data_IF_922853656994
#
_entry.id   IF_922853656994
#
_cell.length_a   1.000
_cell.length_b   1.000
_cell.length_c   1.000
_cell.angle_alpha   90.00
_cell.angle_beta   90.00
_cell.angle_gamma   90.00
#
_symmetry.space_group_name_H-M   'P 1'
#
loop_
_entity.id
_entity.type
_entity.pdbx_description
1 polymer ?
#
# COMPACT_ATOMS: atom_id res chain seq x y z
N UNK A 1 -4.34 -24.42 16.83
CA UNK A 1 -4.12 -24.09 18.38
C UNK A 1 -5.17 -22.86 18.53
N UNK A 2 -5.91 -23.03 19.47
CA UNK A 2 -6.90 -21.74 19.35
C UNK A 2 -6.37 -20.32 19.65
N UNK A 3 -6.22 -19.64 18.61
CA UNK A 3 -6.31 -18.22 19.28
C UNK A 3 -7.20 -17.42 19.34
N UNK A 4 -8.36 -16.90 20.53
CA UNK A 4 -8.45 -15.94 21.09
C UNK A 4 -8.63 -16.07 22.33
N UNK A 5 -8.94 -15.12 23.06
CA UNK A 5 -8.97 -14.66 24.17
C UNK A 5 -8.21 -13.24 24.62
N UNK A 6 -9.14 -11.99 24.98
CA UNK A 6 -9.29 -10.40 25.06
C UNK A 6 -8.89 -10.28 26.90
N UNK A 7 -7.55 -9.58 26.95
CA UNK A 7 -6.87 -8.88 27.71
C UNK A 7 -7.54 -7.44 28.58
N UNK A 8 -8.36 -7.50 29.91
CA UNK A 8 -8.37 -6.54 30.55
C UNK A 8 -7.89 -5.30 30.42
N UNK A 9 -8.18 -3.90 30.02
CA UNK A 9 -7.64 -2.48 30.49
C UNK A 9 -7.85 -2.00 31.96
N UNK A 10 -6.63 -1.93 32.24
CA UNK A 10 -6.73 -1.25 34.19
C UNK A 10 -6.25 0.39 33.37
N UNK A 11 -6.95 0.80 33.95
CA UNK A 11 -7.20 2.30 34.31
C UNK A 11 -6.20 2.83 35.81
N UNK A 12 -5.23 3.75 35.52
CA UNK A 12 -5.02 4.47 36.91
C UNK A 12 -4.54 5.83 36.34
N UNK A 13 -4.48 6.38 37.32
CA UNK A 13 -5.02 7.73 38.02
C UNK A 13 -4.02 8.88 37.25
N UNK A 14 -4.74 10.55 37.67
CA UNK A 14 -3.84 11.32 37.23
C UNK A 14 -2.68 11.69 38.36
N UNK A 15 -1.59 12.37 38.12
CA UNK A 15 -0.70 13.37 38.66
C UNK A 15 -0.49 14.63 37.86
N UNK A 16 -0.97 15.80 38.51
CA UNK A 16 -0.58 16.89 38.37
C UNK A 16 1.08 17.47 38.68
N UNK A 17 1.85 18.44 37.62
CA UNK A 17 2.89 19.05 37.69
C UNK A 17 2.84 20.32 37.29
N UNK A 18 2.67 21.48 37.81
CA UNK A 18 3.04 22.77 38.07
C UNK A 18 3.50 23.38 36.30
N UNK A 19 3.26 24.44 35.84
CA UNK A 19 3.68 25.67 34.89
C UNK A 19 5.00 26.35 35.61
N UNK A 20 6.29 26.34 34.86
CA UNK A 20 7.10 26.97 34.75
C UNK A 20 7.08 27.78 33.24
N UNK A 21 7.34 29.37 33.77
CA UNK A 21 7.07 30.31 32.06
C UNK A 21 8.67 30.31 31.53
N UNK A 22 8.49 30.16 30.69
CA UNK A 22 9.96 30.68 29.64
C UNK A 22 9.78 31.95 28.60
N UNK A 23 10.73 32.28 28.24
CA UNK A 23 10.69 34.07 27.82
C UNK A 23 10.24 33.91 26.28
N UNK A 24 9.87 35.34 26.22
CA UNK A 24 9.25 35.80 24.97
C UNK A 24 9.88 35.82 23.61
N UNK A 25 9.04 35.51 22.62
CA UNK A 25 9.83 35.25 21.72
C UNK A 25 10.32 36.91 20.23
N UNK A 26 11.25 36.47 19.95
CA UNK A 26 11.52 37.60 19.42
C UNK A 26 10.90 37.24 18.15
N UNK A 27 10.33 38.32 17.35
CA UNK A 27 9.38 38.70 16.00
C UNK A 27 10.52 38.17 14.77
N UNK A 28 10.76 37.02 14.01
CA UNK A 28 11.59 36.95 12.94
C UNK A 28 10.52 37.87 11.62
N UNK A 29 11.42 38.61 11.10
CA UNK A 29 10.38 39.42 10.18
C UNK A 29 11.15 38.63 8.90
N UNK A 30 9.52 38.10 8.20
CA UNK A 30 10.14 37.46 6.51
C UNK A 30 9.79 38.72 5.89
N UNK A 31 11.06 39.05 4.92
CA UNK A 31 11.16 40.16 3.84
C UNK A 31 10.55 39.01 2.74
N UNK A 32 8.97 39.38 2.11
CA UNK A 32 8.61 38.93 1.16
C UNK A 32 9.15 39.67 -0.15
N UNK A 33 10.22 39.04 -1.23
CA UNK A 33 9.93 39.42 -2.30
C UNK A 33 8.66 39.60 -3.03
N UNK A 34 8.15 40.72 -3.92
CA UNK A 34 6.66 40.77 -4.69
C UNK A 34 6.64 39.71 -5.10
N UNK A 35 5.46 38.74 -4.97
CA UNK A 35 5.04 38.23 -6.44
C UNK A 35 4.59 38.55 -7.18
N UNK A 36 4.91 37.99 -8.28
CA UNK A 36 4.60 38.61 -10.22
C UNK A 36 2.15 38.45 -9.87
N UNK A 37 2.32 39.65 -10.32
CA UNK A 37 0.30 39.68 -10.84
C UNK A 37 -0.49 38.18 -11.03
N UNK A 38 -0.60 37.62 -9.71
CA UNK A 38 -1.45 36.43 -10.09
C UNK A 38 -3.02 36.87 -10.44
N UNK A 39 -3.23 36.23 -11.61
CA UNK A 39 -4.82 36.79 -12.44
C UNK A 39 -6.21 35.90 -11.00
N UNK A 40 -6.57 36.96 -10.75
CA UNK A 40 -7.66 37.20 -9.47
C UNK A 40 -8.83 36.17 -9.71
N UNK A 41 -8.46 34.66 -10.01
CA UNK A 41 -9.72 33.63 -10.28
C UNK A 41 -9.77 33.06 -9.04
N UNK A 42 -10.77 32.05 -8.90
CA UNK A 42 -11.13 31.46 -7.64
C UNK A 42 -10.21 29.99 -7.99
N UNK A 43 -9.97 29.48 -9.54
CA UNK A 43 -8.80 28.66 -9.68
C UNK A 43 -7.52 28.73 -9.28
N UNK A 44 -7.13 30.50 -9.44
CA UNK A 44 -5.79 30.97 -8.74
C UNK A 44 -5.03 30.74 -7.61
N UNK A 45 -6.57 31.14 -6.80
CA UNK A 45 -6.31 30.91 -5.10
C UNK A 45 -5.88 29.62 -4.80
N UNK A 46 -6.97 28.34 -5.59
CA UNK A 46 -7.26 27.23 -5.34
C UNK A 46 -5.74 26.48 -5.99
N UNK A 47 -5.03 27.11 -6.88
CA UNK A 47 -3.83 26.45 -7.15
C UNK A 47 -2.44 26.71 -6.20
N UNK A 48 -2.95 27.98 -5.84
CA UNK A 48 -2.00 28.57 -4.75
C UNK A 48 -1.80 27.88 -3.47
N UNK A 49 -3.06 27.36 -2.73
CA UNK A 49 -3.35 26.99 -1.57
C UNK A 49 -2.72 25.41 -1.64
N UNK A 50 -2.56 24.86 -3.18
CA UNK A 50 -2.34 23.02 -3.22
C UNK A 50 -0.67 23.38 -3.50
N UNK A 51 -0.22 24.54 -4.03
CA UNK A 51 1.27 24.41 -4.25
C UNK A 51 2.04 24.61 -2.63
N UNK A 52 1.26 25.85 -1.36
CA UNK A 52 1.51 25.13 -0.63
C UNK A 52 1.89 23.96 0.20
N UNK A 53 0.86 23.57 0.07
CA UNK A 53 0.68 21.61 0.51
C UNK A 53 1.82 21.18 -0.01
N UNK A 54 2.33 21.53 -1.12
CA UNK A 54 3.46 20.23 -2.41
C UNK A 54 4.39 20.87 -1.73
N UNK A 55 4.80 22.11 -1.55
CA UNK A 55 6.01 22.95 -0.99
C UNK A 55 6.69 21.97 0.27
N UNK A 56 5.75 21.25 1.12
CA UNK A 56 6.38 20.95 2.17
C UNK A 56 7.22 20.07 1.95
N UNK A 57 8.48 20.11 2.42
CA UNK A 57 9.41 18.70 2.30
C UNK A 57 9.75 17.86 3.37
N UNK A 58 9.07 17.95 4.87
CA UNK A 58 9.75 17.50 5.68
C UNK A 58 8.70 16.37 5.44
N UNK A 59 9.42 15.17 5.63
CA UNK A 59 8.96 13.96 4.91
C UNK A 59 8.05 12.91 5.86
N UNK A 60 7.66 13.83 7.06
CA UNK A 60 6.84 13.22 7.90
C UNK A 60 5.24 13.67 7.41
N UNK A 61 5.04 14.80 6.61
CA UNK A 61 3.83 15.54 6.26
C UNK A 61 3.92 16.04 5.04
N UNK A 62 4.85 15.35 3.75
CA UNK A 62 5.57 15.94 2.43
C UNK A 62 4.48 14.72 1.71
N UNK A 63 3.31 15.54 0.95
CA UNK A 63 2.17 14.53 0.51
C UNK A 63 2.75 14.48 -1.07
N UNK A 64 4.23 14.68 -1.26
CA UNK A 64 4.47 14.19 -2.33
C UNK A 64 5.03 12.91 -2.45
N UNK A 65 5.38 12.17 -1.16
CA UNK A 65 4.85 10.95 -0.82
C UNK A 65 4.52 10.38 -1.91
N UNK A 66 2.85 10.44 -1.75
CA UNK A 66 1.98 9.85 -2.50
C UNK A 66 1.86 9.75 -3.92
N UNK A 67 2.84 10.72 -4.94
CA UNK A 67 2.59 10.57 -6.14
C UNK A 67 3.68 11.83 -6.40
N UNK A 68 4.67 11.61 -7.48
CA UNK A 68 5.62 13.01 -8.21
C UNK A 68 4.58 13.98 -9.16
N UNK A 69 3.20 13.07 -9.48
CA UNK A 69 2.73 13.36 -10.63
C UNK A 69 1.44 14.76 -9.45
N UNK A 70 1.63 14.85 -8.53
CA UNK A 70 1.11 15.53 -8.05
C UNK A 70 1.44 17.08 -8.30
N UNK A 71 2.44 17.22 -8.51
CA UNK A 71 2.87 19.00 -8.93
C UNK A 71 2.24 19.01 -10.13
N UNK A 72 1.86 17.95 -11.12
CA UNK A 72 1.02 18.71 -12.35
C UNK A 72 0.16 18.84 -12.14
N UNK A 73 -0.94 19.20 -10.83
CA UNK A 73 -2.23 19.06 -10.68
C UNK A 73 -2.66 20.68 -10.81
N UNK A 74 -1.73 22.19 -10.08
CA UNK A 74 -1.85 23.04 -10.20
C UNK A 74 -2.30 23.59 -11.91
N UNK A 75 -1.33 23.10 -12.44
CA UNK A 75 -1.77 23.22 -14.21
C UNK A 75 -3.10 22.58 -14.77
N UNK A 76 -3.93 22.17 -13.96
CA UNK A 76 -4.71 21.33 -14.51
C UNK A 76 -6.18 21.80 -13.93
N UNK A 77 -5.88 22.80 -12.84
CA UNK A 77 -7.15 23.28 -12.41
C UNK A 77 -8.19 24.50 -13.12
N UNK A 78 -9.52 23.89 -12.88
CA UNK A 78 -10.21 24.68 -13.75
C UNK A 78 -10.60 24.13 -15.10
N UNK A 79 -10.23 22.94 -15.64
CA UNK A 79 -10.92 22.10 -16.22
C UNK A 79 -11.70 20.83 -15.71
N UNK A 80 -12.18 20.41 -14.72
CA UNK A 80 -12.32 19.51 -14.34
C UNK A 80 -13.08 19.76 -12.91
N UNK A 81 -14.54 19.77 -12.09
CA UNK A 81 -14.97 20.13 -11.61
C UNK A 81 -14.66 18.91 -10.19
N UNK A 82 -14.77 17.61 -10.36
CA UNK A 82 -14.21 17.21 -10.01
C UNK A 82 -12.74 17.03 -8.58
N UNK A 83 -11.98 17.31 -10.39
CA UNK A 83 -10.49 17.38 -9.25
C UNK A 83 -10.40 18.41 -8.66
N UNK A 84 -10.93 19.80 -9.09
CA UNK A 84 -10.76 21.08 -8.13
C UNK A 84 -11.98 20.97 -6.75
N UNK A 85 -12.46 20.14 -6.72
CA UNK A 85 -13.56 19.96 -5.43
C UNK A 85 -12.68 19.00 -4.70
N UNK A 86 -11.87 18.09 -4.78
CA UNK A 86 -11.05 17.10 -4.21
C UNK A 86 -9.74 17.70 -3.96
N UNK A 87 -9.06 18.85 -4.53
CA UNK A 87 -8.00 19.69 -4.36
C UNK A 87 -8.04 20.18 -3.43
N UNK A 88 -9.52 21.31 -3.49
CA UNK A 88 -9.62 21.96 -2.01
C UNK A 88 -10.47 21.27 -1.22
N UNK A 89 -10.63 20.27 -0.64
CA UNK A 89 -10.74 18.99 0.29
C UNK A 89 -9.19 19.01 1.02
N UNK A 90 -8.27 18.58 0.38
CA UNK A 90 -7.12 18.13 0.55
C UNK A 90 -6.53 19.49 0.76
N UNK A 91 -6.50 20.24 -0.15
CA UNK A 91 -5.66 21.71 0.84
C UNK A 91 -6.64 22.27 1.69
N UNK A 92 -7.66 21.87 2.18
CA UNK A 92 -8.02 22.50 3.17
C UNK A 92 -8.29 21.59 4.67
N UNK A 93 -7.55 20.40 4.29
CA UNK A 93 -7.64 19.31 5.58
C UNK A 93 -6.21 19.15 6.04
N UNK A 94 -4.97 19.53 4.79
CA UNK A 94 -3.80 19.15 5.39
C UNK A 94 -3.38 19.86 6.65
N UNK A 95 -3.71 21.71 6.61
CA UNK A 95 -3.38 22.19 7.86
C UNK A 95 -3.56 21.88 9.25
N UNK A 96 -4.21 20.76 9.44
CA UNK A 96 -4.94 20.15 10.40
C UNK A 96 -4.43 18.54 11.01
N UNK A 97 -3.89 18.06 9.78
CA UNK A 97 -3.76 16.93 9.53
C UNK A 97 -2.26 15.94 10.69
N UNK A 98 -0.93 17.33 11.20
CA UNK A 98 -0.60 17.65 12.53
C UNK A 98 -1.27 17.65 14.01
N UNK A 99 -2.51 17.85 13.99
CA UNK A 99 -3.19 18.15 15.07
C UNK A 99 -4.25 16.42 15.19
N UNK A 100 -4.64 16.06 13.88
CA UNK A 100 -5.92 14.99 14.49
C UNK A 100 -7.37 15.59 14.58
N UNK A 101 -7.56 17.08 14.66
CA UNK A 101 -8.91 17.63 14.35
C UNK A 101 -9.01 18.85 13.30
N UNK A 102 -10.13 18.00 13.21
CA UNK A 102 -10.59 18.88 11.66
C UNK A 102 -11.86 19.94 11.76
N UNK A 103 -11.84 21.17 11.54
CA UNK A 103 -12.95 21.75 11.61
C UNK A 103 -14.19 21.78 10.35
N UNK A 104 -15.42 21.40 10.79
CA UNK A 104 -16.57 21.25 10.40
C UNK A 104 -16.51 22.20 8.59
N UNK A 105 -15.54 22.89 8.71
CA UNK A 105 -15.56 23.49 7.19
C UNK A 105 -14.86 22.52 6.47
N UNK A 106 -13.86 22.22 6.73
CA UNK A 106 -13.23 21.14 6.17
C UNK A 106 -13.69 19.79 5.58
N UNK A 107 -14.52 19.36 6.65
CA UNK A 107 -15.56 18.16 6.25
C UNK A 107 -16.68 18.33 5.36
N UNK A 108 -17.13 20.07 5.41
CA UNK A 108 -18.05 20.44 4.28
C UNK A 108 -17.43 20.33 2.91
N UNK A 109 -15.94 20.46 2.49
CA UNK A 109 -15.48 20.24 1.69
C UNK A 109 -15.03 19.27 1.34
N UNK A 110 -14.42 18.49 2.48
CA UNK A 110 -14.88 17.24 1.89
C UNK A 110 -15.96 16.66 1.22
N UNK A 111 -17.24 16.35 1.84
CA UNK A 111 -18.39 16.43 1.55
C UNK A 111 -19.07 17.15 0.10
N UNK A 112 -18.57 18.03 -0.28
CA UNK A 112 -18.37 19.03 -1.26
C UNK A 112 -17.73 17.85 -2.50
N UNK A 113 -16.75 17.17 -2.29
CA UNK A 113 -15.41 16.39 -2.77
C UNK A 113 -16.54 15.24 -3.56
N UNK A 114 -16.62 14.71 -2.31
CA UNK A 114 -18.11 13.00 -2.61
C UNK A 114 -19.03 13.60 -3.50
N UNK A 115 -19.85 14.74 -3.26
CA UNK A 115 -20.83 15.06 -4.26
C UNK A 115 -20.65 14.98 -5.69
N UNK A 116 -19.27 16.01 -5.77
CA UNK A 116 -19.08 16.32 -7.18
C UNK A 116 -18.17 14.77 -7.83
N UNK A 117 -17.76 13.94 -7.04
CA UNK A 117 -17.24 12.74 -7.53
C UNK A 117 -18.57 12.26 -8.00
N UNK A 118 -19.90 12.07 -7.01
CA UNK A 118 -20.87 11.04 -7.24
C UNK A 118 -21.65 11.63 -8.76
N UNK A 119 -21.14 13.07 -8.79
CA UNK A 119 -22.31 14.24 -10.29
C UNK A 119 -21.31 13.37 -11.23
N UNK A 120 -19.64 13.36 -11.20
CA UNK A 120 -19.44 12.80 -12.39
C UNK A 120 -19.42 12.09 -12.69
N UNK A 121 -19.55 10.45 -11.57
CA UNK A 121 -19.51 9.50 -11.82
C UNK A 121 -20.91 8.66 -12.89
N UNK A 122 -21.87 9.63 -12.59
CA UNK A 122 -22.57 9.69 -13.60
C UNK A 122 -22.92 10.14 -14.82
N UNK A 123 -21.85 10.56 -15.27
CA UNK A 123 -21.28 11.34 -16.89
C UNK A 123 -20.38 10.46 -17.21
N UNK A 124 -20.58 9.32 -17.95
CA UNK A 124 -19.57 8.46 -18.72
C UNK A 124 -18.81 8.65 -19.16
N UNK A 125 -18.65 10.09 -20.30
CA UNK A 125 -17.01 10.87 -20.14
C UNK A 125 -16.46 11.33 -19.47
N UNK A 126 -16.61 11.99 -18.51
CA UNK A 126 -16.35 12.29 -17.64
C UNK A 126 -15.55 11.47 -16.43
N UNK A 127 -16.45 10.21 -16.06
CA UNK A 127 -16.09 9.14 -15.21
C UNK A 127 -14.92 8.45 -15.54
N UNK A 128 -14.46 8.83 -16.90
CA UNK A 128 -13.35 8.23 -17.39
C UNK A 128 -11.66 8.61 -17.74
N UNK A 129 -11.98 9.87 -17.24
CA UNK A 129 -10.82 10.78 -17.58
C UNK A 129 -9.97 10.68 -16.35
N UNK A 130 -8.63 10.90 -16.58
CA UNK A 130 -7.42 10.96 -15.68
C UNK A 130 -7.82 12.25 -14.71
N UNK A 131 -8.71 13.37 -15.22
CA UNK A 131 -9.24 13.99 -14.07
C UNK A 131 -10.06 13.37 -12.86
N UNK A 132 -10.68 12.56 -12.97
CA UNK A 132 -11.85 12.06 -12.40
C UNK A 132 -11.08 10.56 -11.44
N UNK A 133 -9.73 10.06 -12.02
CA UNK A 133 -8.92 9.28 -11.54
C UNK A 133 -8.21 9.47 -10.47
N UNK A 134 -7.71 10.92 -10.97
CA UNK A 134 -6.73 11.76 -9.95
C UNK A 134 -7.67 12.42 -8.66
N UNK A 135 -8.40 12.70 -9.28
CA UNK A 135 -9.74 13.37 -7.79
C UNK A 135 -9.96 12.21 -6.83
N UNK A 136 -10.70 10.77 -7.50
CA UNK A 136 -10.76 9.74 -6.52
C UNK A 136 -9.78 9.28 -5.50
N UNK A 137 -8.37 9.35 -5.94
CA UNK A 137 -6.71 9.42 -5.64
C UNK A 137 -6.75 10.43 -3.78
N UNK A 138 -7.37 11.46 -4.86
CA UNK A 138 -6.75 12.48 -3.73
C UNK A 138 -7.48 12.60 -2.58
N UNK A 139 -9.28 11.86 -2.96
CA UNK A 139 -10.14 12.19 -2.03
C UNK A 139 -9.27 10.70 -1.06
N UNK A 140 -9.35 10.03 -1.57
CA UNK A 140 -9.09 8.63 -0.84
C UNK A 140 -7.50 8.79 -0.02
N UNK A 141 -6.57 10.10 -0.61
CA UNK A 141 -5.73 10.35 0.79
C UNK A 141 -6.51 11.41 1.53
N UNK A 142 -7.42 12.53 0.88
CA UNK A 142 -7.84 12.91 2.18
C UNK A 142 -8.72 12.36 3.34
N UNK A 143 -9.27 11.55 2.62
CA UNK A 143 -10.15 10.33 3.64
C UNK A 143 -9.68 9.38 4.77
N UNK A 144 -8.18 8.95 4.48
CA UNK A 144 -7.37 8.66 5.28
C UNK A 144 -6.92 9.64 6.53
N UNK A 145 -6.53 11.12 6.56
CA UNK A 145 -6.32 11.91 7.39
C UNK A 145 -7.80 12.37 8.24
N UNK A 146 -8.70 12.63 7.54
CA UNK A 146 -10.12 12.59 8.34
C UNK A 146 -10.17 11.59 9.43
N UNK A 147 -10.32 10.28 9.48
CA UNK A 147 -10.57 9.56 10.42
C UNK A 147 -11.86 9.46 10.74
N UNK A 148 -12.95 8.79 9.26
CA UNK A 148 -13.95 8.86 9.43
C UNK A 148 -14.56 7.48 8.80
N UNK A 149 -14.69 6.65 9.98
CA UNK A 149 -15.37 5.31 9.30
C UNK A 149 -16.90 5.61 8.53
N UNK A 150 -16.33 5.34 7.44
CA UNK A 150 -17.42 4.91 6.90
C UNK A 150 -17.79 3.77 6.46
N UNK A 151 -18.76 2.95 7.57
CA UNK A 151 -18.97 0.78 6.79
C UNK A 151 -19.04 0.54 5.76
N UNK A 152 -18.15 0.09 5.55
CA UNK A 152 -19.02 -1.23 4.15
C UNK A 152 -19.37 -0.49 3.26
N UNK A 153 -18.71 0.02 1.61
CA UNK A 153 -19.04 -1.28 1.07
C UNK A 153 -18.07 -1.47 -0.68
N UNK A 154 -17.16 -0.46 -0.37
CA UNK A 154 -15.84 -0.61 -1.46
C UNK A 154 -14.72 -0.43 -0.58
N UNK A 155 -13.66 -0.99 -1.18
CA UNK A 155 -12.58 -0.24 -0.92
C UNK A 155 -12.15 0.51 -1.42
N UNK A 156 -11.56 2.23 -1.28
CA UNK A 156 -11.15 2.76 -2.53
C UNK A 156 -10.03 2.34 -3.67
N UNK A 157 -8.88 1.21 -2.76
CA UNK A 157 -8.36 0.35 -4.08
C UNK A 157 -9.39 0.09 -5.18
N UNK A 158 -10.04 -0.94 -4.98
CA UNK A 158 -11.46 -1.14 -5.25
C UNK A 158 -11.95 0.01 -6.68
N UNK A 159 -12.34 0.75 -6.02
CA UNK A 159 -12.64 2.34 -7.31
C UNK A 159 -11.81 2.37 -8.37
N UNK A 160 -10.79 2.77 -7.56
CA UNK A 160 -9.59 2.81 -8.60
C UNK A 160 -9.14 1.68 -9.09
N UNK A 161 -9.13 0.46 -8.59
CA UNK A 161 -9.14 -0.14 -9.63
C UNK A 161 -10.43 -0.58 -10.91
N UNK A 162 -11.79 -0.58 -10.31
CA UNK A 162 -12.78 -0.06 -11.55
C UNK A 162 -12.65 0.75 -12.23
N UNK A 163 -12.20 2.33 -11.91
CA UNK A 163 -11.63 2.99 -12.94
C UNK A 163 -10.72 3.07 -14.00
N UNK A 164 -9.42 2.30 -13.20
CA UNK A 164 -8.47 2.31 -14.38
C UNK A 164 -8.78 1.15 -15.55
N UNK A 165 -9.60 -0.29 -14.96
CA UNK A 165 -10.59 -0.88 -15.93
C UNK A 165 -11.51 -0.05 -17.31
N UNK A 166 -11.75 0.84 -16.60
CA UNK A 166 -13.00 1.44 -17.14
C UNK A 166 -12.41 2.82 -18.00
N UNK A 167 -11.13 2.93 -18.41
CA UNK A 167 -10.30 3.98 -18.93
C UNK A 167 -9.72 3.82 -20.07
N UNK A 168 -9.98 4.24 -21.32
CA UNK A 168 -9.11 4.26 -22.58
C UNK A 168 -8.10 4.73 -22.26
N UNK A 169 -7.02 3.88 -21.42
CA UNK A 169 -5.68 4.25 -21.02
C UNK A 169 -4.90 4.28 -22.12
N UNK A 170 -4.85 3.41 -23.08
CA UNK A 170 -4.33 3.54 -24.81
C UNK A 170 -4.13 4.65 -24.73
N UNK A 171 -5.25 5.61 -24.90
CA UNK A 171 -5.41 7.08 -25.39
C UNK A 171 -4.57 7.99 -24.51
N UNK A 172 -4.19 7.54 -23.28
CA UNK A 172 -3.64 8.83 -22.04
C UNK A 172 -1.93 8.93 -22.89
N UNK A 173 -1.52 9.46 -23.21
CA UNK A 173 0.00 10.32 -23.52
C UNK A 173 0.55 11.11 -22.79
N UNK A 174 0.28 11.83 -22.01
CA UNK A 174 0.95 13.32 -21.16
C UNK A 174 1.50 12.15 -20.08
N UNK A 175 2.78 12.90 -19.74
CA UNK A 175 3.69 12.53 -18.41
C UNK A 175 2.53 11.93 -17.08
N UNK A 176 2.02 13.33 -16.44
CA UNK A 176 0.75 13.21 -15.57
C UNK A 176 -0.02 12.29 -15.56
N UNK A 177 0.03 11.46 -17.03
CA UNK A 177 -1.16 10.41 -16.84
C UNK A 177 -0.43 9.34 -16.77
N UNK A 178 0.44 8.81 -17.41
CA UNK A 178 1.71 7.35 -17.36
C UNK A 178 2.19 7.88 -15.58
N UNK A 179 2.57 8.87 -15.36
CA UNK A 179 3.00 8.29 -14.16
C UNK A 179 2.29 8.50 -12.60
N UNK A 180 0.69 8.70 -12.98
CA UNK A 180 -0.11 8.71 -11.99
C UNK A 180 -0.31 7.03 -11.90
N UNK A 181 -0.84 6.84 -13.41
CA UNK A 181 -1.00 5.36 -13.35
C UNK A 181 -0.24 4.25 -12.72
N UNK A 182 1.16 4.69 -12.85
CA UNK A 182 2.30 3.61 -12.24
C UNK A 182 2.49 3.85 -10.80
N UNK A 183 2.30 5.15 -10.47
CA UNK A 183 2.16 5.36 -8.63
C UNK A 183 1.32 4.41 -7.96
N UNK A 184 -0.30 4.04 -8.59
CA UNK A 184 -1.29 3.66 -8.11
C UNK A 184 -0.71 2.61 -8.52
N UNK A 185 -0.09 1.76 -9.65
CA UNK A 185 0.46 0.01 -9.20
C UNK A 185 0.17 -0.11 -8.29
N UNK A 186 1.63 0.01 -7.63
CA UNK A 186 1.72 -0.63 -5.85
C UNK A 186 0.37 -0.60 -5.01
N UNK A 187 0.03 0.47 -4.65
CA UNK A 187 -0.90 -0.23 -3.97
C UNK A 187 -1.89 -0.96 -4.75
N UNK A 188 -2.67 -1.03 -5.42
CA UNK A 188 -3.48 -1.61 -6.01
C UNK A 188 -2.87 -3.25 -6.16
N UNK A 189 -1.47 -4.05 -6.35
CA UNK A 189 -1.24 -4.90 -6.15
C UNK A 189 -1.18 -5.21 -4.72
N UNK A 190 -0.80 -4.34 -3.38
CA UNK A 190 -0.68 -4.43 -2.47
C UNK A 190 -2.20 -5.02 -1.79
N UNK A 191 -2.99 -4.21 -2.11
CA UNK A 191 -3.86 -4.05 -1.68
C UNK A 191 -4.86 -5.42 -2.37
N UNK A 192 -4.41 -5.96 -3.58
CA UNK A 192 -5.01 -7.44 -4.25
C UNK A 192 -5.00 -8.32 -3.32
N UNK A 193 -3.33 -8.30 -2.77
CA UNK A 193 -2.85 -9.57 -2.21
C UNK A 193 -4.37 -9.83 -0.60
N UNK A 194 -4.25 -8.29 -0.03
CA UNK A 194 -5.57 -8.52 0.99
C UNK A 194 -7.32 -8.22 0.43
N UNK A 195 -7.44 -8.28 -0.98
CA UNK A 195 -8.55 -7.86 -1.11
C UNK A 195 -8.95 -8.71 -2.54
N UNK A 196 -9.59 -9.84 -2.66
CA UNK A 196 -9.59 -10.52 -3.87
C UNK A 196 -11.09 -9.90 -5.18
N UNK A 197 -11.22 -8.81 -4.35
CA UNK A 197 -12.13 -8.14 -5.34
C UNK A 197 -11.19 -7.56 -6.28
N UNK A 198 -10.32 -6.78 -6.25
CA UNK A 198 -8.76 -6.37 -6.75
C UNK A 198 -8.75 -7.03 -7.59
N UNK A 199 -9.20 -7.22 -8.71
CA UNK A 199 -8.61 -8.13 -10.09
C UNK A 199 -8.61 -7.23 -11.68
N UNK A 200 -7.26 -7.15 -11.41
CA UNK A 200 -7.23 -6.31 -12.82
C UNK A 200 -6.40 -7.03 -13.92
N UNK A 201 -6.47 -6.98 -15.52
CA UNK A 201 -6.50 -7.20 -16.73
C UNK A 201 -4.93 -7.45 -17.30
N UNK A 202 -4.27 -9.20 -17.43
CA UNK A 202 -3.08 -9.48 -17.84
C UNK A 202 -2.74 -7.95 -18.89
N UNK A 203 -3.26 -7.46 -19.34
CA UNK A 203 -2.97 -6.39 -20.93
C UNK A 203 -3.25 -4.99 -20.12
N UNK A 204 -3.87 -4.80 -18.79
CA UNK A 204 -3.50 -3.55 -18.26
C UNK A 204 -1.71 -3.43 -17.42
N UNK A 205 -1.29 -4.99 -17.36
CA UNK A 205 0.13 -4.88 -16.53
C UNK A 205 1.06 -4.41 -18.00
N UNK A 206 0.81 -5.01 -19.05
CA UNK A 206 1.75 -5.00 -20.14
C UNK A 206 1.63 -3.71 -20.64
N UNK A 207 0.71 -2.69 -20.72
CA UNK A 207 0.67 -1.07 -20.54
C UNK A 207 1.23 -0.37 -19.80
N UNK A 208 1.45 -0.82 -18.30
CA UNK A 208 2.03 -0.04 -17.57
C UNK A 208 3.60 -0.54 -17.58
N UNK A 209 3.87 -1.89 -18.40
CA UNK A 209 5.29 -1.77 -18.69
C UNK A 209 5.97 -0.53 -19.71
N UNK A 210 4.91 -0.33 -20.54
CA UNK A 210 4.89 0.09 -21.94
C UNK A 210 5.23 2.03 -21.31
N UNK A 211 4.21 2.39 -20.52
CA UNK A 211 4.60 3.28 -19.59
C UNK A 211 5.85 3.65 -19.42
N UNK A 212 5.88 2.59 -18.69
CA UNK A 212 7.27 2.75 -17.69
C UNK A 212 8.49 2.84 -18.67
N UNK A 213 8.48 2.41 -20.11
CA UNK A 213 9.33 2.47 -20.75
C UNK A 213 9.65 3.82 -21.41
N UNK A 214 8.30 4.75 -21.72
CA UNK A 214 8.13 5.77 -22.26
C UNK A 214 8.65 6.75 -21.27
N UNK A 215 8.76 6.85 -19.87
CA UNK A 215 8.81 7.75 -18.61
C UNK A 215 10.59 7.62 -18.72
N UNK A 216 10.92 7.06 -18.86
CA UNK A 216 12.34 6.01 -18.62
C UNK A 216 12.93 5.21 -19.44
N UNK A 217 12.95 5.69 -20.70
CA UNK A 217 14.01 4.62 -21.57
C UNK A 217 15.09 3.91 -21.00
N UNK A 218 15.74 4.62 -20.32
CA UNK A 218 17.22 4.93 -20.12
C UNK A 218 17.53 3.69 -18.61
N UNK A 219 16.40 4.00 -17.99
CA UNK A 219 16.86 2.96 -16.58
C UNK A 219 15.46 1.88 -16.92
N UNK A 220 14.65 1.89 -17.63
CA UNK A 220 14.36 0.41 -18.35
C UNK A 220 15.07 -0.44 -18.88
N UNK A 221 16.02 0.04 -19.25
CA UNK A 221 17.04 -0.78 -20.26
C UNK A 221 18.00 -1.36 -19.07
N UNK A 222 18.99 -0.71 -18.38
CA UNK A 222 19.39 -1.38 -17.47
C UNK A 222 18.86 -1.94 -16.35
N UNK A 223 17.38 -1.94 -15.85
CA UNK A 223 16.78 -2.76 -15.21
C UNK A 223 16.27 -4.35 -15.61
N UNK A 224 17.03 -4.63 -16.61
CA UNK A 224 16.77 -6.25 -16.84
C UNK A 224 16.55 -7.45 -16.48
N UNK A 225 16.95 -7.42 -14.72
CA UNK A 225 16.86 -8.13 -13.58
C UNK A 225 16.47 -7.91 -12.43
N UNK A 226 15.30 -7.20 -12.54
CA UNK A 226 14.93 -6.68 -11.12
C UNK A 226 13.19 -6.68 -10.89
N UNK A 227 12.78 -7.63 -10.19
CA UNK A 227 11.17 -7.45 -9.99
C UNK A 227 10.67 -6.71 -11.22
N UNK A 228 10.73 -7.08 -12.04
CA UNK A 228 9.21 -6.03 -12.55
C UNK A 228 8.11 -5.60 -12.63
N UNK A 229 7.51 -4.96 -13.04
CA UNK A 229 6.03 -4.66 -11.80
C UNK A 229 5.28 -5.43 -12.56
N UNK A 230 4.93 -6.06 -13.48
CA UNK A 230 4.14 -7.54 -14.12
C UNK A 230 4.66 -8.93 -13.50
N UNK A 231 5.76 -8.70 -12.93
CA UNK A 231 5.60 -10.05 -11.79
C UNK A 231 5.33 -9.79 -10.43
N UNK A 232 5.28 -8.41 -9.80
CA UNK A 232 4.89 -8.30 -9.03
C UNK A 232 3.05 -8.20 -9.15
N UNK A 233 2.70 -8.12 -10.16
CA UNK A 233 1.54 -7.89 -10.57
C UNK A 233 0.98 -9.45 -10.27
N UNK A 234 1.77 -10.42 -10.37
CA UNK A 234 0.68 -11.72 -9.96
C UNK A 234 0.26 -12.20 -8.25
N UNK A 235 1.20 -11.20 -7.44
CA UNK A 235 1.18 -11.74 -5.94
C UNK A 235 -0.30 -12.25 -5.45
N UNK A 236 -1.09 -10.98 -6.33
CA UNK A 236 -2.70 -11.39 -5.68
C UNK A 236 -2.78 -12.87 -6.10
N UNK A 237 -2.83 -13.08 -7.20
CA UNK A 237 -2.80 -14.61 -7.83
C UNK A 237 -2.37 -15.65 -7.06
N UNK A 238 -0.87 -15.31 -6.80
CA UNK A 238 -0.35 -16.89 -6.58
C UNK A 238 -0.61 -16.83 -4.83
N UNK A 239 -1.64 -15.34 -4.12
CA UNK A 239 -1.94 -15.22 -2.78
C UNK A 239 -3.42 -16.62 -2.65
N UNK A 240 -3.83 -16.58 -3.79
CA UNK A 240 -5.74 -16.90 -4.00
C UNK A 240 -5.40 -18.20 -4.75
N UNK A 241 -4.37 -18.28 -5.23
CA UNK A 241 -3.91 -20.13 -5.98
C UNK A 241 -2.92 -20.29 -6.14
N UNK A 242 -1.84 -20.28 -5.16
CA UNK A 242 -0.46 -21.38 -5.46
C UNK A 242 0.18 -22.23 -6.04
N UNK A 243 -1.00 -23.38 -6.00
CA UNK A 243 -0.36 -24.23 -6.60
C UNK A 243 -0.39 -24.66 -8.06
N UNK A 244 -0.85 -24.10 -8.83
CA UNK A 244 -0.09 -23.52 -10.57
C UNK A 244 0.78 -22.64 -10.23
N UNK A 245 1.27 -22.35 -9.76
CA UNK A 245 2.50 -21.52 -9.53
C UNK A 245 3.53 -21.61 -8.91
N UNK A 246 3.58 -22.57 -8.16
CA UNK A 246 4.73 -23.15 -7.80
C UNK A 246 5.98 -22.81 -8.04
N UNK A 247 6.03 -23.16 -8.90
CA UNK A 247 7.57 -23.39 -9.74
C UNK A 247 7.70 -21.25 -9.70
N UNK A 248 7.07 -20.52 -10.58
CA UNK A 248 7.18 -19.21 -10.30
C UNK A 248 6.81 -18.45 -8.95
N UNK A 249 6.68 -18.75 -7.91
CA UNK A 249 6.37 -18.42 -6.85
C UNK A 249 7.96 -18.69 -6.40
N UNK A 250 8.66 -19.66 -6.66
CA UNK A 250 10.09 -20.23 -6.43
C UNK A 250 11.09 -19.17 -6.58
N UNK A 251 10.64 -19.09 -8.20
CA UNK A 251 11.71 -18.11 -8.99
C UNK A 251 11.74 -16.50 -8.68
N UNK A 252 10.32 -16.06 -8.05
CA UNK A 252 10.26 -14.93 -7.79
C UNK A 252 10.66 -14.57 -6.74
N UNK A 253 10.80 -15.25 -5.26
CA UNK A 253 11.47 -15.49 -4.19
C UNK A 253 12.72 -15.28 -4.20
N UNK A 254 13.49 -15.89 -5.16
CA UNK A 254 15.16 -15.80 -5.40
C UNK A 254 15.31 -14.41 -5.93
N UNK A 255 14.58 -13.90 -6.50
CA UNK A 255 14.75 -12.36 -7.07
C UNK A 255 14.45 -11.45 -6.37
N UNK A 256 13.60 -11.21 -4.94
CA UNK A 256 13.14 -11.03 -3.82
C UNK A 256 13.98 -10.97 -3.12
N UNK A 257 14.70 -12.20 -2.69
CA UNK A 257 16.08 -12.31 -2.02
C UNK A 257 17.26 -11.58 -1.91
N UNK A 258 17.22 -11.68 -3.84
CA UNK A 258 18.55 -10.82 -4.54
C UNK A 258 18.38 -9.29 -4.35
N UNK A 259 17.16 -8.90 -4.53
CA UNK A 259 16.56 -7.26 -4.64
C UNK A 259 16.96 -6.76 -3.11
N UNK A 260 16.23 -7.55 -1.73
CA UNK A 260 16.67 -7.23 -0.80
C UNK A 260 18.16 -7.09 -0.50
N UNK A 261 18.88 -7.74 -0.64
CA UNK A 261 20.33 -7.48 -0.22
C UNK A 261 20.89 -6.47 -1.43
N UNK A 262 20.53 -6.11 -2.10
CA UNK A 262 20.83 -5.11 -2.72
C UNK A 262 20.42 -3.84 -2.15
N UNK A 263 18.64 -3.72 -1.93
CA UNK A 263 19.11 -2.46 -1.34
C UNK A 263 18.83 -2.66 0.13
N UNK A 264 19.48 -3.44 0.66
CA UNK A 264 19.67 -3.35 2.23
C UNK A 264 21.42 -2.55 2.11
N UNK A 265 22.26 -3.33 0.79
CA UNK A 265 23.46 -2.72 0.88
C UNK A 265 23.50 -1.31 0.80
N UNK A 266 22.61 -0.48 0.03
CA UNK A 266 22.35 0.84 -0.20
C UNK A 266 21.47 1.65 1.08
N UNK A 267 20.62 1.19 1.65
CA UNK A 267 20.44 1.14 3.08
C UNK A 267 21.34 1.71 4.12
N UNK A 268 22.57 0.20 3.82
CA UNK A 268 23.50 0.14 5.42
C UNK A 268 24.45 1.36 4.46
N UNK A 269 24.61 2.23 3.74
CA UNK A 269 25.58 3.35 3.53
C UNK A 269 24.57 4.69 4.56
N UNK A 270 23.60 4.27 5.36
CA UNK A 270 22.78 5.28 6.14
C UNK A 270 23.05 4.68 7.59
N UNK A 271 23.73 3.54 7.74
CA UNK A 271 23.87 2.91 9.19
C UNK A 271 23.43 3.48 10.30
N UNK A 272 24.58 5.23 10.52
CA UNK A 272 25.02 5.68 11.35
C UNK A 272 24.26 7.48 10.91
N UNK A 273 23.33 6.77 10.52
CA UNK A 273 22.27 8.51 10.17
C UNK A 273 21.82 8.63 10.76
N UNK A 274 21.45 10.11 11.83
CA UNK A 274 20.58 10.18 12.50
C UNK A 274 19.74 11.45 12.23
N UNK A 275 18.45 11.90 11.97
CA UNK A 275 17.79 12.52 11.32
C UNK A 275 18.11 13.69 11.74
N UNK A 276 18.80 15.12 11.80
CA UNK A 276 19.04 16.66 12.59
C UNK A 276 17.59 17.30 12.01
N UNK A 277 17.05 17.05 10.79
CA UNK A 277 16.09 17.45 9.93
C UNK A 277 15.45 16.40 8.97
N UNK A 278 14.11 16.40 9.36
CA UNK A 278 13.32 15.58 8.36
C UNK A 278 13.11 16.12 6.92
N UNK A 279 13.58 17.51 6.90
CA UNK A 279 13.72 18.10 5.46
C UNK A 279 14.95 17.62 4.70
N UNK A 280 15.17 17.22 3.07
CA UNK A 280 16.33 17.56 2.49
C UNK A 280 16.28 15.78 1.98
N UNK A 281 17.98 16.02 0.69
CA UNK A 281 17.84 15.17 -0.14
C UNK A 281 18.69 13.56 0.49
N UNK A 282 18.91 13.92 1.64
CA UNK A 282 20.33 13.34 2.25
C UNK A 282 18.81 12.18 3.06
N UNK A 283 17.68 12.43 3.78
CA UNK A 283 16.74 11.96 4.15
C UNK A 283 15.45 11.76 3.64
N UNK A 284 15.39 12.06 2.21
CA UNK A 284 14.43 11.46 1.64
C UNK A 284 15.07 10.45 0.84
N UNK A 285 16.37 10.20 0.26
CA UNK A 285 17.03 9.09 0.21
C UNK A 285 16.87 8.14 0.97
N UNK A 286 17.21 8.02 2.21
CA UNK A 286 17.33 7.20 3.41
C UNK A 286 16.08 6.74 3.43
N UNK A 287 15.01 7.78 3.40
CA UNK A 287 13.64 7.19 3.93
C UNK A 287 12.60 6.44 2.77
N UNK A 288 13.07 6.57 1.23
CA UNK A 288 12.66 5.85 -0.10
C UNK A 288 13.46 4.31 0.22
N UNK A 289 15.06 4.67 0.52
CA UNK A 289 15.53 3.19 0.77
C UNK A 289 15.05 2.18 1.70
N UNK A 290 14.44 3.15 3.28
CA UNK A 290 14.16 2.12 3.93
C UNK A 290 12.69 1.67 3.60
N UNK A 291 11.91 2.56 2.88
CA UNK A 291 10.85 1.64 2.22
C UNK A 291 10.30 0.40 1.51
N UNK A 292 11.71 0.90 0.51
CA UNK A 292 12.05 -0.10 -0.64
C UNK A 292 12.90 -1.68 -0.14
N UNK A 293 13.12 -1.11 0.83
CA UNK A 293 14.15 -2.66 1.90
C UNK A 293 12.75 -3.03 2.47
N UNK A 294 12.33 -2.45 3.05
CA UNK A 294 10.75 -2.98 4.03
C UNK A 294 9.79 -3.84 3.08
N UNK A 295 9.19 -3.08 1.95
CA UNK A 295 8.51 -3.89 0.99
C UNK A 295 9.23 -4.91 0.37
N UNK A 296 10.19 -5.00 -0.09
CA UNK A 296 10.94 -6.76 -0.86
C UNK A 296 10.23 -7.32 0.13
N UNK A 297 11.62 -7.15 1.40
CA UNK A 297 11.43 -7.87 2.61
C UNK A 297 9.67 -8.63 2.76
N UNK A 298 8.90 -7.76 3.04
CA UNK A 298 7.44 -8.16 3.50
C UNK A 298 6.99 -9.25 2.20
N UNK A 299 7.41 -8.84 1.13
CA UNK A 299 6.93 -9.46 -0.16
C UNK A 299 7.56 -11.00 -0.20
N UNK A 300 9.17 -10.88 -0.10
CA UNK A 300 9.86 -12.15 0.64
C UNK A 300 9.20 -13.43 1.51
N UNK A 301 8.94 -12.31 2.33
CA UNK A 301 8.22 -12.85 3.11
C UNK A 301 7.25 -13.59 3.06
N UNK A 302 5.86 -13.22 2.05
CA UNK A 302 4.32 -13.65 1.48
C UNK A 302 5.34 -14.75 0.70
N UNK A 303 6.14 -14.86 -0.47
CA UNK A 303 6.23 -15.75 -1.35
C UNK A 303 6.89 -17.06 -0.57
N UNK A 304 7.59 -16.86 0.40
CA UNK A 304 8.14 -17.75 1.32
C UNK A 304 7.34 -18.61 2.22
N UNK A 305 6.01 -17.85 2.91
CA UNK A 305 5.13 -18.63 3.22
C UNK A 305 4.23 -19.48 2.60
N UNK A 306 4.06 -18.93 0.96
CA UNK A 306 3.28 -19.86 0.07
C UNK A 306 4.14 -20.98 -0.28
N UNK A 307 5.67 -20.31 -0.32
CA UNK A 307 6.77 -21.77 -0.43
C UNK A 307 6.42 -23.33 0.45
N UNK A 308 6.47 -23.05 1.48
CA UNK A 308 6.16 -23.07 3.07
C UNK A 308 4.65 -24.03 2.60
N UNK A 309 4.23 -24.10 2.06
CA UNK A 309 2.60 -24.60 1.83
C UNK A 309 3.47 -25.95 1.02
N UNK A 310 4.55 -25.75 -0.14
CA UNK A 310 4.37 -27.41 -0.88
C UNK A 310 5.98 -27.59 0.02
N UNK A 311 6.51 -27.33 1.39
CA UNK A 311 7.79 -27.90 1.62
C UNK A 311 7.18 -27.46 3.11
N UNK A 312 6.69 -27.77 3.80
CA UNK A 312 6.29 -27.13 5.39
C UNK A 312 7.79 -27.56 6.47
N UNK A 313 8.81 -29.42 6.43
CA UNK A 313 9.37 -29.53 6.92
C UNK A 313 10.81 -28.16 6.57
N UNK A 314 10.87 -27.47 5.41
CA UNK A 314 12.13 -27.02 5.12
C UNK A 314 12.50 -25.97 5.78
N UNK A 315 13.67 -25.64 6.95
CA UNK A 315 14.34 -25.13 7.60
C UNK A 315 15.11 -24.02 7.37
N UNK A 316 15.23 -24.33 6.28
CA UNK A 316 16.11 -22.98 5.65
C UNK A 316 14.82 -21.55 5.18
N UNK A 317 13.99 -22.42 4.62
CA UNK A 317 12.74 -21.38 4.62
C UNK A 317 11.78 -20.90 5.92
N UNK A 318 11.85 -21.41 6.89
CA UNK A 318 11.66 -21.12 8.47
C UNK A 318 12.54 -20.03 8.81
N UNK A 319 13.57 -20.19 8.64
CA UNK A 319 14.85 -19.62 9.14
C UNK A 319 15.06 -18.02 8.63
N UNK A 320 14.76 -18.28 7.27
CA UNK A 320 14.30 -17.34 6.50
C UNK A 320 13.29 -15.98 6.80
N UNK A 321 12.38 -16.68 7.26
CA UNK A 321 10.97 -16.08 7.24
C UNK A 321 11.39 -15.29 8.61
N UNK A 322 11.77 -15.82 9.26
CA UNK A 322 12.10 -15.24 10.61
C UNK A 322 13.24 -14.26 10.87
N UNK A 323 14.07 -14.60 9.82
CA UNK A 323 14.92 -13.28 9.54
C UNK A 323 14.22 -11.78 9.12
N UNK A 324 12.93 -12.23 7.91
CA UNK A 324 12.76 -11.26 7.27
C UNK A 324 11.84 -10.54 8.04
N UNK A 325 10.87 -11.43 9.07
CA UNK A 325 10.56 -10.90 10.22
C UNK A 325 10.82 -9.58 11.38
N UNK A 326 11.98 -10.04 11.34
CA UNK A 326 12.65 -9.26 12.51
C UNK A 326 13.23 -8.28 11.47
N UNK A 327 13.89 -8.19 10.23
CA UNK A 327 13.57 -7.02 9.72
C UNK A 327 13.31 -6.06 9.66
N UNK A 328 11.66 -6.74 9.51
CA UNK A 328 10.15 -5.72 9.06
C UNK A 328 10.13 -5.23 10.61
N UNK A 329 10.49 -5.97 11.76
CA UNK A 329 10.17 -5.27 13.10
C UNK A 329 11.40 -4.03 13.14
N UNK A 330 12.74 -4.52 12.79
CA UNK A 330 13.79 -3.29 13.10
C UNK A 330 12.87 -2.00 12.16
N UNK A 331 12.81 -2.21 11.16
CA UNK A 331 12.72 -0.58 10.51
C UNK A 331 11.37 -0.75 10.76
N UNK A 332 10.30 -1.44 11.07
CA UNK A 332 9.08 -0.73 11.94
C UNK A 332 9.15 0.39 12.76
N UNK A 333 10.30 -0.16 13.99
CA UNK A 333 10.93 0.87 14.54
C UNK A 333 11.47 1.87 14.00
N UNK A 334 13.15 2.12 13.36
CA UNK A 334 13.51 2.96 12.97
C UNK A 334 12.24 3.96 12.14
N UNK A 335 11.67 3.55 11.12
CA UNK A 335 10.73 4.51 10.50
C UNK A 335 10.03 5.43 11.48
N UNK A 336 9.44 5.22 12.82
CA UNK A 336 8.74 5.85 13.74
C UNK A 336 8.72 7.24 13.72
N UNK A 337 10.06 7.49 12.93
CA UNK A 337 10.59 9.03 13.49
C UNK A 337 10.06 9.59 11.64
N UNK A 338 9.30 8.98 10.91
CA UNK A 338 9.16 9.57 9.65
C UNK A 338 7.40 9.16 9.52
N UNK A 339 6.96 9.29 11.06
CA UNK A 339 5.22 9.10 10.99
C UNK A 339 4.62 10.63 10.71
N UNK A 340 3.26 11.05 10.62
CA UNK A 340 2.38 9.85 9.95
C UNK A 340 2.84 9.55 8.18
N UNK A 341 3.02 10.17 7.52
CA UNK A 341 3.55 9.46 5.94
C UNK A 341 4.17 9.06 5.84
N UNK A 342 6.10 9.49 6.06
CA UNK A 342 7.09 8.78 5.90
C UNK A 342 6.99 7.60 6.57
N UNK A 343 6.39 7.31 6.93
CA UNK A 343 6.15 5.47 7.05
C UNK A 343 4.63 4.88 7.04
N UNK A 344 3.69 5.40 6.04
CA UNK A 344 2.66 4.80 5.61
C UNK A 344 2.08 3.52 5.35
N UNK A 345 3.88 2.52 4.97
CA UNK A 345 4.03 1.55 4.39
C UNK A 345 4.18 0.63 5.35
N UNK A 346 4.36 0.73 6.54
CA UNK A 346 4.64 -0.03 7.67
C UNK A 346 3.97 -0.89 7.92
N UNK A 347 2.31 -0.35 8.18
CA UNK A 347 1.18 -1.47 8.93
C UNK A 347 1.17 -2.31 8.05
N UNK A 348 1.35 -2.44 6.45
CA UNK A 348 0.79 -3.54 5.41
C UNK A 348 2.14 -3.93 5.68
N UNK A 349 3.14 -3.90 6.09
CA UNK A 349 4.40 -4.88 6.13
C UNK A 349 4.73 -6.01 7.27
N UNK A 350 3.66 -4.99 8.85
CA UNK A 350 3.53 -5.79 9.79
C UNK A 350 2.29 -6.83 9.64
N UNK A 351 1.39 -6.35 8.91
CA UNK A 351 0.30 -7.22 8.69
C UNK A 351 0.59 -8.26 8.09
N UNK A 352 1.21 -8.37 7.36
CA UNK A 352 2.23 -9.86 6.71
C UNK A 352 3.25 -10.59 7.61
N UNK A 353 3.81 -10.12 7.66
CA UNK A 353 4.90 -10.21 8.82
C UNK A 353 4.36 -11.51 9.89
N UNK A 354 3.03 -10.30 10.46
CA UNK A 354 2.12 -11.02 11.84
C UNK A 354 1.27 -12.59 10.90
N UNK A 355 0.71 -12.48 9.92
CA UNK A 355 0.50 -13.56 9.05
C UNK A 355 0.72 -14.73 8.56
N UNK A 356 2.23 -14.48 8.31
CA UNK A 356 3.15 -15.61 8.16
C UNK A 356 4.77 -15.95 9.09
N UNK A 357 4.63 -15.40 10.49
CA UNK A 357 5.18 -15.87 11.98
C UNK A 357 4.30 -16.90 12.31
N UNK A 358 5.29 -17.61 13.10
CA UNK A 358 4.23 -18.73 14.16
C UNK A 358 5.34 -18.26 15.49
N UNK A 359 6.13 -17.60 15.95
CA UNK A 359 7.13 -16.91 17.03
C UNK A 359 6.43 -15.97 17.66
N UNK A 360 6.23 -17.00 18.99
CA UNK A 360 4.89 -15.91 20.31
C UNK A 360 5.68 -14.14 20.18
N UNK A 361 7.08 -14.55 20.72
CA UNK A 361 7.86 -12.98 20.81
C UNK A 361 7.53 -12.06 19.55
N UNK A 362 8.12 -12.43 18.25
CA UNK A 362 7.54 -11.68 17.06
C UNK A 362 6.25 -11.39 16.75
N UNK A 363 5.04 -12.11 17.31
CA UNK A 363 3.43 -11.57 17.36
C UNK A 363 3.83 -10.84 18.21
N UNK A 364 4.14 -10.92 19.84
CA UNK A 364 3.37 -9.64 20.73
C UNK A 364 3.97 -8.63 19.89
N UNK A 365 5.26 -8.46 19.22
CA UNK A 365 6.07 -7.12 19.09
C UNK A 365 5.40 -6.78 17.90
N UNK A 366 4.94 -7.53 16.88
CA UNK A 366 4.16 -7.25 15.70
C UNK A 366 2.92 -6.43 16.11
N UNK A 367 2.22 -7.06 16.80
CA UNK A 367 0.97 -6.84 18.08
C UNK A 367 0.65 -5.42 18.23
N UNK A 368 1.92 -5.03 19.18
CA UNK A 368 2.26 -4.02 19.78
C UNK A 368 2.49 -2.70 18.70
N UNK A 369 3.37 -3.13 17.96
CA UNK A 369 3.77 -1.68 16.69
C UNK A 369 2.54 -1.37 15.69
N UNK A 370 1.60 -2.59 15.61
CA UNK A 370 1.03 -2.29 14.58
C UNK A 370 -0.45 -1.29 15.38
N UNK A 371 -0.53 -1.86 16.68
CA UNK A 371 -1.61 -0.98 17.55
C UNK A 371 -0.84 0.54 17.42
N UNK A 372 0.20 0.64 17.87
CA UNK A 372 0.82 2.04 17.73
C UNK A 372 0.50 2.78 16.53
N UNK A 373 0.73 2.10 15.15
CA UNK A 373 0.70 2.73 14.33
C UNK A 373 -0.81 2.76 13.44
N UNK A 374 -1.70 2.14 14.19
CA UNK A 374 -3.05 2.26 14.27
C UNK A 374 -3.76 3.44 14.49
N UNK A 375 -2.89 4.30 15.02
CA UNK A 375 -3.29 5.94 15.52
C UNK A 375 -2.62 6.61 14.56
N UNK A 376 -2.00 6.45 13.39
CA UNK A 376 -1.72 7.51 12.39
C UNK A 376 -3.03 7.00 11.10
N UNK A 377 -3.27 5.97 11.19
CA UNK A 377 -4.68 5.57 10.30
C UNK A 377 -6.11 5.06 10.81
N UNK A 378 -6.56 5.75 11.33
CA UNK A 378 -7.11 5.02 12.72
C UNK A 378 -8.57 4.12 12.05
N UNK A 379 -9.02 3.89 10.72
CA UNK A 379 -10.11 3.80 9.89
C UNK A 379 -9.24 2.40 9.22
N UNK A 380 -8.58 2.22 9.37
CA UNK A 380 -7.53 0.91 8.34
C UNK A 380 -8.04 -0.08 9.45
N UNK A 381 -8.57 -1.16 9.14
CA UNK A 381 -8.50 -2.26 10.15
C UNK A 381 -7.15 -3.22 9.90
N UNK A 382 -6.58 -2.69 10.00
CA UNK A 382 -5.05 -3.35 10.03
C UNK A 382 -4.95 -4.59 10.38
N UNK A 383 -4.98 -4.90 11.81
CA UNK A 383 -5.49 -6.18 12.32
C UNK A 383 -6.34 -7.43 11.84
N UNK A 384 -7.55 -6.90 11.40
CA UNK A 384 -8.82 -8.05 10.45
C UNK A 384 -8.08 -8.02 9.19
N UNK A 385 -6.98 -7.39 8.65
CA UNK A 385 -6.86 -7.45 7.27
C UNK A 385 -5.70 -8.93 7.57
N UNK A 386 -4.39 -8.37 8.69
CA UNK A 386 -3.80 -9.79 9.21
C UNK A 386 -4.60 -11.06 9.40
N UNK A 387 -5.89 -10.97 10.35
CA UNK A 387 -6.35 -11.94 10.37
C UNK A 387 -7.32 -12.60 9.20
N UNK A 388 -7.57 -12.08 8.34
CA UNK A 388 -7.85 -12.78 7.19
C UNK A 388 -7.06 -13.25 6.53
N UNK A 389 -5.96 -12.84 6.14
CA UNK A 389 -4.45 -12.88 5.46
C UNK A 389 -4.34 -14.84 5.85
N UNK A 390 -3.77 -14.49 7.52
CA UNK A 390 -3.42 -15.85 8.09
C UNK A 390 -4.41 -17.03 8.11
N UNK A 391 -5.82 -16.68 7.72
CA UNK A 391 -6.98 -17.52 7.99
C UNK A 391 -7.14 -17.99 6.00
N UNK A 392 -6.53 -17.01 4.97
CA UNK A 392 -5.99 -17.75 4.34
C UNK A 392 -4.82 -18.55 3.92
N UNK A 393 -3.87 -18.46 4.55
CA UNK A 393 -2.91 -19.09 4.32
C UNK A 393 -3.19 -20.81 5.23
N UNK A 394 -3.51 -20.51 5.82
CA UNK A 394 -4.26 -21.89 6.84
C UNK A 394 -5.12 -22.84 6.28
N UNK A 395 -6.06 -21.94 5.24
CA UNK A 395 -6.99 -22.67 4.63
C UNK A 395 -6.15 -23.42 3.03
N UNK A 396 -5.66 -22.80 2.63
CA UNK A 396 -4.24 -23.66 1.95
C UNK A 396 -3.25 -25.07 2.26
N UNK A 397 -2.86 -24.70 3.54
CA UNK A 397 -2.39 -25.58 4.13
C UNK A 397 -3.11 -26.48 4.88
N UNK A 398 -4.30 -26.92 5.40
CA UNK A 398 -4.89 -27.90 5.14
C UNK A 398 -5.54 -28.59 4.18
N UNK A 399 -5.99 -27.93 3.25
CA UNK A 399 -6.20 -28.22 1.84
C UNK A 399 -4.95 -29.37 1.04
N UNK A 400 -3.34 -28.56 1.54
CA UNK A 400 -2.70 -29.62 0.81
C UNK A 400 -2.29 -30.55 1.38
N UNK A 401 -2.29 -30.37 2.91
CA UNK A 401 -1.99 -31.54 3.78
C UNK A 401 -3.27 -32.76 4.07
N UNK A 402 -4.35 -32.28 3.73
CA UNK A 402 -5.59 -33.49 3.02
C UNK A 402 -5.28 -34.17 1.82
N UNK A 403 -4.72 -33.41 0.87
CA UNK A 403 -4.33 -33.80 -0.67
C UNK A 403 -3.15 -35.20 -0.52
N UNK A 404 -2.27 -34.37 0.50
CA UNK A 404 -0.75 -35.52 0.88
C UNK A 404 -1.45 -36.45 1.75
N UNK A 405 -2.26 -36.61 2.85
CA UNK A 405 -3.03 -38.16 3.16
C UNK A 405 -3.99 -38.66 2.18
N UNK A 406 -5.00 -37.57 1.62
CA UNK A 406 -6.18 -38.79 1.08
C UNK A 406 -5.26 -39.54 -0.14
N UNK A 407 -3.88 -39.44 -1.03
CA UNK A 407 -2.88 -39.97 -1.60
C UNK A 407 -2.38 -41.24 -1.47
N UNK A 408 -2.90 -41.89 -0.05
CA UNK A 408 -2.59 -43.59 -0.41
C UNK A 408 -3.49 -44.24 0.50
N UNK A 409 -4.06 -44.87 -0.43
CA UNK A 409 -4.81 -46.06 -0.13
C UNK A 409 -4.57 -46.92 -1.19
N UNK A 410 -4.69 -47.90 -0.83
CA UNK A 410 -3.38 -49.32 -1.38
C UNK A 410 -4.25 -50.05 -2.58
N UNK A 411 -3.32 -50.35 -3.82
CA UNK A 411 -4.21 -51.16 -4.76
C UNK A 411 -3.98 -52.79 -4.13
N UNK A 412 -5.28 -52.87 -3.58
CA UNK A 412 -5.61 -53.99 -3.02
C UNK A 412 -6.17 -54.49 -4.48
N UNK A 413 -5.52 -55.64 -4.88
CA UNK A 413 -5.85 -56.63 -5.87
C UNK A 413 -6.76 -57.62 -5.55
N UNK A 414 -8.19 -58.02 -5.92
CA UNK A 414 -8.81 -59.08 -5.76
C UNK A 414 -9.37 -59.60 -7.33
N UNK A 415 -8.77 -60.79 -7.24
CA UNK A 415 -9.51 -61.49 -8.24
C UNK A 415 -9.32 -61.77 -9.82
N UNK A 416 -8.37 -62.32 -10.58
CA UNK A 416 -8.32 -63.13 -11.85
C UNK A 416 -9.33 -63.21 -11.94
N UNK A 417 -9.66 -62.91 -13.46
CA UNK A 417 -10.79 -63.72 -14.52
C UNK A 417 -11.99 -64.44 -14.01
N UNK A 418 -13.25 -64.58 -14.37
CA UNK A 418 -13.74 -65.08 -15.18
C UNK A 418 -14.55 -64.13 -16.14
N UNK A 419 -14.66 -65.25 -17.15
CA UNK A 419 -15.31 -64.79 -18.52
C UNK A 419 -16.82 -65.21 -18.97
N UNK A 420 -17.41 -63.68 -19.40
CA UNK A 420 -19.08 -64.08 -20.47
C UNK A 420 -19.67 -63.49 -20.03
N UNK A 421 -20.14 -62.95 -21.06
CA UNK A 421 -21.75 -62.34 -21.56
C UNK A 421 -22.21 -61.21 -21.83
N UNK A 422 -22.02 -61.04 -23.43
CA UNK A 422 -22.96 -60.45 -24.12
C UNK A 422 -24.33 -59.70 -23.93
N UNK A 423 -24.82 -58.47 -24.43
CA UNK A 423 -25.71 -57.81 -24.82
C UNK A 423 -26.14 -56.38 -23.85
N UNK A 424 -26.04 -55.50 -25.07
CA UNK A 424 -27.02 -54.30 -25.00
C UNK A 424 -27.74 -53.16 -23.65
N UNK A 425 -27.44 -52.04 -24.62
CA UNK A 425 -28.68 -50.82 -24.76
C UNK A 425 -29.03 -50.16 -23.60
N UNK A 426 -28.38 -49.02 -24.38
CA UNK A 426 -29.16 -47.43 -23.78
C UNK A 426 -30.36 -47.43 -22.73
N UNK A 427 -30.28 -46.60 -21.92
CA UNK A 427 -31.27 -45.33 -22.18
C UNK A 427 -30.26 -43.85 -21.70
#
# INVERSE_FOLDING_TARGET
MFKTQPLKVAQSQNGALQKSRAPVAEEIVFSFGSPPTVLNTGTGRLAAAFVETLEVTDIRYAVTYYGPFLREIPQRLGNSTVLDSAVKAVSSAYPYVHKGAFPTSVLVNYGQSLRALRDCLNNPSEARTAHTLCAVYLITICQSWLGKVDDSLTSHSEAIACLLKASSLGEWRSHFEMEMVITLCVPIILEGVINPRIRMDPHFWEMMTTFRKRLNPQAFEKSKDSTQLHHLAMLPEFVQHPDPYAFEIAKMYLSLKRDAGIVKMGLDQFATFVPNSFSGPYVDKHSKLQAAYTIVSTLAVLLNTLLRLFNPSNPTLEQETAFFCEEILTQAQLAQCYRPMGSAYMPLSLVVAWASTNDIVQLARIEALLADYQNDFAELPWMNRGIWLASLLNSHRERIALEMTGSVSPISNPGEVSDRGESCCIL
#
